data_IF_427713912742
#
_entry.id   IF_427713912742
#
_cell.length_a   1.000
_cell.length_b   1.000
_cell.length_c   1.000
_cell.angle_alpha   90.00
_cell.angle_beta   90.00
_cell.angle_gamma   90.00
#
_symmetry.space_group_name_H-M   'P 1'
#
loop_
_entity.id
_entity.type
_entity.pdbx_description
1 polymer ?
#
# COMPACT_ATOMS: atom_id res chain seq x y z
N UNK A 1 7.74 12.83 -14.68
CA UNK A 1 8.20 13.13 -13.83
C UNK A 1 9.34 12.93 -12.67
N UNK A 2 10.02 13.83 -12.44
CA UNK A 2 11.02 13.70 -11.61
C UNK A 2 10.79 13.63 -9.89
N UNK A 3 10.56 12.34 -9.57
CA UNK A 3 10.34 12.02 -8.31
C UNK A 3 11.36 12.80 -7.17
N UNK A 4 11.55 13.61 -6.60
CA UNK A 4 12.27 14.32 -5.74
C UNK A 4 13.47 13.37 -4.79
N UNK A 5 12.84 12.03 -4.49
CA UNK A 5 14.19 11.02 -4.07
C UNK A 5 13.64 9.72 -5.31
N UNK A 6 14.97 8.65 -5.17
CA UNK A 6 14.84 7.61 -5.88
C UNK A 6 14.08 6.94 -5.21
N UNK A 7 13.22 5.65 -6.13
CA UNK A 7 12.16 4.75 -5.60
C UNK A 7 13.35 3.70 -4.50
N UNK A 8 12.27 3.86 -3.35
CA UNK A 8 12.84 2.97 -2.21
C UNK A 8 13.03 1.75 -2.53
N UNK A 9 13.75 0.96 -2.87
CA UNK A 9 13.97 -0.59 -2.86
C UNK A 9 12.83 -1.68 -2.03
N UNK A 10 12.44 -2.15 -2.63
CA UNK A 10 11.09 -3.39 -2.04
C UNK A 10 11.69 -4.03 -0.97
N UNK A 11 13.22 -4.36 -1.48
CA UNK A 11 13.65 -4.92 -0.25
C UNK A 11 13.72 -4.74 1.34
N UNK A 12 13.30 -3.08 1.48
CA UNK A 12 13.63 -2.74 2.67
C UNK A 12 11.92 -3.21 3.42
N UNK A 13 10.94 -3.38 2.08
CA UNK A 13 9.86 -3.20 2.69
C UNK A 13 9.49 -4.66 3.13
N UNK A 14 9.70 -5.61 2.16
CA UNK A 14 10.21 -7.30 2.81
C UNK A 14 10.52 -7.46 3.98
N UNK A 15 11.72 -6.60 4.09
CA UNK A 15 12.76 -6.94 5.18
C UNK A 15 11.97 -6.38 6.61
N UNK A 16 10.41 -5.27 6.18
CA UNK A 16 9.93 -4.83 7.87
C UNK A 16 8.80 -5.46 8.21
N UNK A 17 8.12 -6.51 6.76
CA UNK A 17 7.07 -7.24 6.63
C UNK A 17 7.41 -8.48 7.88
N UNK A 18 8.92 -9.11 6.83
CA UNK A 18 9.40 -10.19 7.54
C UNK A 18 9.50 -10.04 9.82
N UNK A 19 9.81 -8.66 9.77
CA UNK A 19 10.37 -8.21 11.22
C UNK A 19 9.16 -8.62 11.83
N UNK A 20 7.98 -7.16 11.45
CA UNK A 20 6.52 -7.79 12.13
C UNK A 20 5.88 -9.16 11.87
N UNK A 21 6.30 -9.91 10.93
CA UNK A 21 5.58 -11.35 11.58
C UNK A 21 5.92 -11.85 12.57
N UNK A 22 7.32 -12.08 12.76
CA UNK A 22 8.24 -12.48 13.70
C UNK A 22 7.61 -12.54 15.38
N UNK A 23 6.80 -10.90 15.13
CA UNK A 23 6.01 -10.58 16.50
C UNK A 23 4.67 -11.12 16.17
N UNK A 24 3.78 -11.11 15.15
CA UNK A 24 2.80 -11.71 15.60
C UNK A 24 2.21 -13.37 15.96
N UNK A 25 1.20 -13.13 16.27
CA UNK A 25 0.65 -14.56 17.31
C UNK A 25 0.26 -15.30 16.14
N UNK A 26 0.23 -16.62 16.46
CA UNK A 26 0.18 -17.79 15.73
C UNK A 26 -1.15 -17.85 14.96
N UNK A 27 -1.43 -18.31 13.73
CA UNK A 27 -2.76 -18.11 13.26
C UNK A 27 -3.42 -16.61 13.16
N UNK A 28 -2.73 -15.53 13.29
CA UNK A 28 -2.97 -14.26 13.47
C UNK A 28 -3.25 -13.46 11.51
N UNK A 29 -4.25 -12.97 11.60
CA UNK A 29 -4.61 -11.79 10.50
C UNK A 29 -4.01 -10.08 10.96
N UNK A 30 -3.26 -9.78 10.05
CA UNK A 30 -2.90 -8.21 10.30
C UNK A 30 -3.61 -7.63 9.01
N UNK A 31 -4.32 -6.36 9.21
CA UNK A 31 -4.42 -5.14 8.31
C UNK A 31 -4.54 -4.27 8.30
N UNK A 32 -3.61 -3.84 8.01
CA UNK A 32 -3.10 -2.25 7.46
C UNK A 32 -4.42 -1.46 6.34
N UNK A 33 -4.69 -0.31 6.65
CA UNK A 33 -5.55 0.67 5.77
C UNK A 33 -4.82 1.66 5.40
N UNK A 34 -4.92 2.11 4.28
CA UNK A 34 -4.09 3.72 3.86
C UNK A 34 -5.20 4.45 4.78
N UNK A 35 -5.06 6.17 5.02
CA UNK A 35 -5.76 7.21 5.08
C UNK A 35 -6.89 7.21 4.16
N UNK A 36 -8.13 7.67 4.66
CA UNK A 36 -8.79 8.52 3.86
C UNK A 36 -8.14 10.00 3.44
N UNK A 37 -9.06 10.65 2.13
CA UNK A 37 -8.78 11.68 1.39
C UNK A 37 -9.71 12.90 2.41
N UNK A 38 -9.32 13.30 3.27
CA UNK A 38 -9.93 14.37 4.04
C UNK A 38 -10.41 15.62 3.22
N UNK A 39 -11.80 15.61 3.54
CA UNK A 39 -12.60 17.09 3.01
C UNK A 39 -12.29 18.47 3.88
N UNK A 40 -11.86 19.45 3.04
CA UNK A 40 -11.76 20.87 3.82
C UNK A 40 -13.57 22.10 3.55
N UNK A 41 -14.07 21.49 2.68
CA UNK A 41 -15.05 22.52 2.58
C UNK A 41 -15.73 21.66 0.85
N UNK A 42 -16.69 20.97 0.94
CA UNK A 42 -17.49 20.39 -0.31
C UNK A 42 -16.94 19.74 -0.47
N UNK A 43 -16.57 19.93 -2.46
CA UNK A 43 -15.26 19.10 -3.13
C UNK A 43 -14.13 19.19 -2.82
N UNK A 44 -13.79 20.34 -2.15
CA UNK A 44 -12.22 20.35 -1.64
C UNK A 44 -11.90 19.84 -0.19
N UNK A 45 -10.35 18.87 -1.09
CA UNK A 45 -9.96 17.77 -0.11
C UNK A 45 -8.37 18.75 0.02
N UNK A 46 -8.11 18.09 1.49
CA UNK A 46 -6.18 18.31 1.93
C UNK A 46 -5.71 17.42 0.88
N UNK A 47 -4.39 17.62 0.65
CA UNK A 47 -3.17 17.31 0.31
C UNK A 47 -3.16 15.31 1.34
N UNK A 48 -3.00 14.47 0.19
CA UNK A 48 -2.94 13.32 0.71
C UNK A 48 -2.15 12.91 1.51
N UNK A 49 -2.01 12.19 2.47
CA UNK A 49 -0.59 11.77 3.55
C UNK A 49 -1.23 10.50 3.81
N UNK A 50 -0.33 9.31 3.48
CA UNK A 50 -0.67 8.38 3.53
C UNK A 50 -0.58 7.33 5.29
N UNK A 51 -0.72 6.82 5.25
CA UNK A 51 -0.60 6.19 6.75
C UNK A 51 0.62 5.46 6.71
N UNK A 52 1.92 6.06 8.14
CA UNK A 52 3.03 5.97 7.69
C UNK A 52 2.94 4.23 8.14
N UNK A 53 2.08 3.19 9.20
CA UNK A 53 2.53 1.73 9.45
C UNK A 53 2.44 1.30 7.80
N UNK A 54 1.32 1.51 6.85
CA UNK A 54 0.75 1.15 5.91
C UNK A 54 2.19 1.19 4.72
N UNK A 55 2.89 2.00 4.49
CA UNK A 55 3.29 2.91 4.16
C UNK A 55 5.09 2.34 4.36
N UNK A 56 5.57 2.22 5.95
CA UNK A 56 6.58 1.25 6.34
C UNK A 56 6.21 0.17 5.88
N UNK A 57 5.20 -0.67 5.79
CA UNK A 57 5.23 -2.18 5.30
C UNK A 57 5.29 -2.38 3.88
N UNK A 58 4.61 -1.52 2.75
CA UNK A 58 4.31 -1.50 1.62
C UNK A 58 4.85 -0.40 1.16
N UNK A 59 5.37 0.50 1.21
CA UNK A 59 6.36 1.43 0.19
C UNK A 59 4.96 2.58 -0.63
N UNK A 60 3.76 2.11 -0.63
CA UNK A 60 2.81 2.29 -1.35
C UNK A 60 1.81 3.76 -0.77
N UNK A 61 2.38 4.92 -1.46
CA UNK A 61 1.46 5.94 -1.08
C UNK A 61 0.78 6.33 -1.75
N UNK A 62 -1.06 5.54 -1.57
CA UNK A 62 -2.26 5.83 -2.71
C UNK A 62 -3.19 5.75 -1.53
N UNK A 63 -4.35 6.11 -1.79
CA UNK A 63 -5.47 6.22 -0.95
C UNK A 63 -6.15 4.86 -1.23
N UNK A 64 -6.99 4.34 -0.72
CA UNK A 64 -8.32 2.99 -0.65
C UNK A 64 -7.68 2.24 -1.07
N UNK A 65 -6.29 1.68 -0.36
CA UNK A 65 -4.98 0.66 -0.38
C UNK A 65 -5.12 0.14 1.22
N UNK A 66 -5.08 -1.51 0.73
CA UNK A 66 -5.11 -2.12 2.30
C UNK A 66 -4.01 -3.33 1.75
N UNK A 67 -3.46 -3.46 3.01
CA UNK A 67 -2.25 -4.69 3.24
C UNK A 67 -2.40 -5.46 4.41
N UNK A 68 -2.74 -6.67 3.59
CA UNK A 68 -2.96 -7.74 4.66
C UNK A 68 -1.83 -8.68 4.97
N UNK A 69 -1.75 -8.57 5.47
CA UNK A 69 -0.32 -10.05 6.56
C UNK A 69 -0.78 -11.17 6.86
N UNK A 70 -1.14 -12.74 6.46
CA UNK A 70 -1.48 -13.77 7.01
C UNK A 70 -0.38 -14.88 6.85
N UNK A 71 0.71 -15.12 7.40
CA UNK A 71 1.68 -15.49 7.75
C UNK A 71 1.29 -17.32 7.94
N UNK A 72 0.39 -17.28 8.08
CA UNK A 72 -0.11 -18.75 8.37
C UNK A 72 -1.28 -19.32 7.36
N UNK A 73 -1.16 -18.65 6.78
CA UNK A 73 -2.43 -18.59 5.01
C UNK A 73 -1.85 -20.39 4.61
N UNK A 74 -2.84 -20.91 4.36
CA UNK A 74 -2.70 -22.42 3.61
C UNK A 74 -2.20 -22.10 2.09
N UNK A 75 -2.83 -21.67 1.44
CA UNK A 75 -2.01 -21.18 0.04
C UNK A 75 -1.34 -19.63 0.35
N UNK A 76 0.34 -20.09 -0.15
CA UNK A 76 1.18 -19.03 -0.37
C UNK A 76 1.00 -17.74 -0.85
N UNK A 77 -0.12 -17.76 -1.84
CA UNK A 77 -0.14 -16.14 -2.49
C UNK A 77 -1.44 -15.25 -1.85
N UNK A 78 -1.62 -16.43 -0.32
CA UNK A 78 -2.57 -15.27 0.10
C UNK A 78 -1.68 -15.04 1.44
N UNK A 79 -0.49 -15.12 1.67
CA UNK A 79 0.44 -14.47 2.80
C UNK A 79 0.91 -12.98 2.96
N UNK A 80 0.71 -12.43 2.07
CA UNK A 80 0.59 -10.99 1.22
C UNK A 80 -0.19 -10.67 0.61
N UNK A 81 -1.47 -9.78 0.56
CA UNK A 81 -2.04 -9.70 0.00
C UNK A 81 -2.36 -7.71 -0.36
N UNK A 82 -2.24 -6.90 -1.17
CA UNK A 82 -1.99 -5.70 -1.41
C UNK A 82 -3.61 -5.50 -2.13
N UNK A 83 -4.37 -4.73 -1.85
CA UNK A 83 -5.58 -4.31 -2.61
C UNK A 83 -5.48 -2.67 -2.74
N UNK A 84 -5.69 -2.30 -3.83
CA UNK A 84 -5.39 -1.49 -3.95
C UNK A 84 -7.03 -0.69 -5.15
N UNK A 85 -7.30 0.57 -5.10
CA UNK A 85 -8.47 1.09 -6.44
C UNK A 85 -7.73 1.14 -7.86
N UNK A 86 -8.15 0.53 -8.18
CA UNK A 86 -7.99 0.17 -9.89
C UNK A 86 -8.41 1.99 -10.56
N UNK A 87 -7.17 1.86 -11.83
CA UNK A 87 -7.43 3.29 -12.46
C UNK A 87 -8.13 2.92 -13.81
N UNK A 88 -8.59 4.07 -14.23
CA UNK A 88 -9.00 3.97 -16.00
C UNK A 88 -8.38 5.07 -16.70
N UNK A 89 -8.04 4.66 -17.77
CA UNK A 89 -7.69 6.11 -18.52
C UNK A 89 -8.57 7.33 -18.09
N UNK A 90 -9.77 7.50 -17.99
CA UNK A 90 -10.81 8.73 -17.56
C UNK A 90 -10.27 8.86 -16.20
N UNK A 91 -9.91 8.20 -15.15
CA UNK A 91 -9.87 8.97 -14.05
C UNK A 91 -8.50 9.07 -13.70
N UNK A 92 -7.27 8.70 -14.40
CA UNK A 92 -5.75 9.30 -14.30
C UNK A 92 -5.54 10.97 -14.49
N UNK A 93 -6.58 11.30 -15.63
CA UNK A 93 -7.21 12.81 -16.09
C UNK A 93 -6.85 13.78 -14.75
N UNK A 94 -8.03 13.18 -13.95
CA UNK A 94 -8.54 13.41 -13.00
C UNK A 94 -7.67 13.81 -11.72
N UNK A 95 -7.36 12.71 -11.51
CA UNK A 95 -6.94 12.09 -9.96
C UNK A 95 -5.56 11.84 -10.01
N UNK A 96 -4.73 11.94 -11.18
CA UNK A 96 -3.68 11.30 -11.00
C UNK A 96 -3.36 9.95 -11.73
N UNK A 97 -2.17 9.49 -11.77
CA UNK A 97 -1.83 7.79 -11.77
C UNK A 97 -1.95 7.01 -10.97
N UNK A 98 -2.30 6.50 -10.72
CA UNK A 98 -2.61 4.82 -9.52
C UNK A 98 -1.69 4.06 -10.10
N UNK A 99 -0.96 3.29 -8.77
CA UNK A 99 -0.66 2.31 -9.49
C UNK A 99 -0.95 0.97 -10.14
N UNK A 100 -0.01 0.65 -11.10
CA UNK A 100 -1.09 -0.71 -11.56
C UNK A 100 -0.87 -1.77 -11.21
N UNK A 101 -1.01 -2.64 -11.22
CA UNK A 101 -0.83 -4.36 -10.30
C UNK A 101 0.89 -4.61 -10.59
N UNK A 102 1.63 -4.06 -11.93
CA UNK A 102 2.80 -4.53 -11.89
C UNK A 102 4.04 -3.27 -11.23
N UNK A 103 3.41 -2.30 -10.90
CA UNK A 103 4.16 -1.30 -10.58
C UNK A 103 4.23 -1.23 -8.96
N UNK A 104 2.47 -1.87 -8.39
CA UNK A 104 2.62 -2.44 -7.03
C UNK A 104 3.36 -3.46 -6.36
N UNK A 105 3.63 -4.15 -7.14
CA UNK A 105 4.75 -5.39 -7.02
C UNK A 105 5.81 -4.72 -7.17
N UNK A 106 5.98 -4.07 -7.91
CA UNK A 106 7.54 -3.89 -7.95
C UNK A 106 8.22 -2.70 -7.11
N UNK A 107 7.23 -2.00 -6.47
CA UNK A 107 7.49 -1.08 -5.53
C UNK A 107 7.22 -2.11 -3.88
N UNK A 108 6.35 -2.63 -3.67
CA UNK A 108 6.23 -3.36 -2.19
C UNK A 108 6.61 -4.97 -2.17
N UNK A 109 6.80 -5.52 -3.43
CA UNK A 109 7.39 -6.80 -3.46
C UNK A 109 6.41 -7.76 -2.84
N UNK A 110 4.88 -7.30 -2.95
CA UNK A 110 3.45 -7.91 -3.02
C UNK A 110 3.36 -8.55 -4.02
#
# INVERSE_FOLDING_TARGET
>A
MTTKYEQISSSLFIKNRKKFVEKMKPNSLAIFNSNDIYPVSSDSTMPFAQHRDIFYLSGVDQEESILLIFPDAYNEEHREILFLRETNEHIAVWEGEKLTKEKATEVSGV
#
